data_IF_021190240111
#
_entry.id   IF_021190240111
#
_cell.length_a   1.000
_cell.length_b   1.000
_cell.length_c   1.000
_cell.angle_alpha   90.00
_cell.angle_beta   90.00
_cell.angle_gamma   90.00
#
_symmetry.space_group_name_H-M   'P 1'
#
loop_
_entity.id
_entity.type
_entity.pdbx_description
1 polymer ?
#
# COMPACT_ATOMS: atom_id res chain seq x y z
N UNK A 1 -31.56 -16.06 -7.97
CA UNK A 1 -30.35 -14.85 -7.81
C UNK A 1 -29.41 -16.19 -7.10
N UNK A 2 -28.71 -16.83 -7.63
CA UNK A 2 -27.09 -17.26 -7.44
C UNK A 2 -26.23 -16.29 -7.11
N UNK A 3 -26.14 -16.13 -5.69
CA UNK A 3 -24.89 -15.04 -5.44
C UNK A 3 -23.82 -15.92 -6.28
N UNK A 4 -22.87 -14.84 -6.91
CA UNK A 4 -21.15 -15.35 -6.95
C UNK A 4 -20.24 -14.89 -6.19
N UNK A 5 -19.98 -16.49 -5.53
CA UNK A 5 -18.78 -16.33 -4.90
C UNK A 5 -17.39 -15.69 -5.26
N UNK A 6 -17.47 -14.40 -4.40
CA UNK A 6 -16.11 -14.08 -4.95
C UNK A 6 -14.97 -14.96 -4.89
N UNK A 7 -13.66 -15.16 -5.25
CA UNK A 7 -12.52 -16.23 -4.70
C UNK A 7 -12.10 -15.26 -3.50
N UNK A 8 -12.05 -16.20 -2.47
CA UNK A 8 -11.23 -15.43 -1.79
C UNK A 8 -9.51 -15.17 -2.10
N UNK A 9 -9.48 -13.87 -2.01
CA UNK A 9 -8.19 -12.94 -2.42
C UNK A 9 -7.04 -13.60 -1.01
N UNK A 10 -6.54 -14.40 -1.11
CA UNK A 10 -5.56 -14.40 0.02
C UNK A 10 -4.52 -13.48 0.02
N UNK A 11 -4.16 -13.10 1.05
CA UNK A 11 -3.29 -11.65 0.55
C UNK A 11 -1.50 -12.83 0.55
N UNK A 12 -1.43 -11.91 -0.95
CA UNK A 12 0.31 -12.44 -1.50
C UNK A 12 1.36 -11.81 -1.08
N UNK A 13 1.42 -10.91 -0.11
CA UNK A 13 3.07 -10.31 0.47
C UNK A 13 2.64 -10.52 1.82
N UNK A 14 3.76 -10.64 2.56
CA UNK A 14 3.30 -10.58 4.00
C UNK A 14 4.18 -9.34 4.29
N UNK A 15 3.39 -8.65 5.49
CA UNK A 15 3.40 -7.29 5.84
C UNK A 15 5.14 -6.67 6.45
N UNK A 16 5.49 -5.62 5.58
CA UNK A 16 6.77 -5.36 5.98
C UNK A 16 7.55 -6.24 4.94
N UNK A 17 7.15 -6.31 3.73
CA UNK A 17 7.63 -6.64 2.58
C UNK A 17 8.06 -4.85 1.71
N UNK A 18 9.53 -3.96 2.28
CA UNK A 18 9.62 -2.64 1.30
C UNK A 18 9.85 -3.15 0.23
N UNK A 19 9.34 -3.99 -0.76
CA UNK A 19 9.71 -3.92 -2.24
C UNK A 19 8.13 -3.69 -2.71
N UNK A 20 7.68 -4.17 -1.83
CA UNK A 20 5.95 -4.23 -1.95
C UNK A 20 5.67 -2.62 -1.69
N UNK A 21 5.98 -2.29 -0.18
CA UNK A 21 5.81 -0.99 0.21
C UNK A 21 6.02 0.29 -0.68
N UNK A 22 6.99 0.07 -1.63
CA UNK A 22 7.58 0.71 -2.04
C UNK A 22 6.74 1.06 -3.72
N UNK A 23 5.84 0.39 -3.78
CA UNK A 23 5.32 -0.06 -4.99
C UNK A 23 4.04 1.37 -5.30
N UNK A 24 4.71 2.01 -6.33
CA UNK A 24 3.86 2.96 -6.39
C UNK A 24 2.49 3.01 -7.62
N UNK A 25 1.20 3.47 -7.08
CA UNK A 25 0.29 3.43 -7.71
C UNK A 25 -0.20 3.32 -8.81
N UNK A 26 -0.81 2.29 -9.71
CA UNK A 26 -0.55 2.11 -10.95
C UNK A 26 -1.46 3.28 -11.67
N UNK A 27 -1.44 3.57 -13.04
CA UNK A 27 -2.51 4.84 -13.29
C UNK A 27 -4.18 4.23 -13.36
N UNK A 28 -4.26 2.75 -13.73
CA UNK A 28 -5.73 2.79 -13.18
C UNK A 28 -6.37 3.13 -11.50
N UNK A 29 -5.49 2.88 -10.92
CA UNK A 29 -5.75 2.98 -9.65
C UNK A 29 -5.94 4.34 -8.90
N UNK A 30 -5.18 5.25 -9.48
CA UNK A 30 -5.06 6.54 -9.11
C UNK A 30 -6.11 6.76 -9.56
N UNK A 31 -6.46 6.32 -11.10
CA UNK A 31 -7.92 7.20 -12.07
C UNK A 31 -9.52 6.75 -10.91
N UNK A 32 -9.10 5.58 -10.24
CA UNK A 32 -10.16 5.09 -9.65
C UNK A 32 -10.49 5.83 -7.93
N UNK A 33 -9.46 6.62 -7.83
CA UNK A 33 -9.55 7.47 -6.22
C UNK A 33 -8.74 7.18 -5.47
N UNK A 34 -8.79 5.40 -5.11
CA UNK A 34 -8.31 4.64 -3.90
C UNK A 34 -7.09 4.24 -3.98
N UNK A 35 -5.95 5.77 -3.42
CA UNK A 35 -4.73 5.20 -3.16
C UNK A 35 -4.02 6.08 -2.27
N UNK A 36 -3.36 5.67 -1.40
CA UNK A 36 -2.89 6.46 -0.08
C UNK A 36 -1.62 6.85 -0.36
N UNK A 37 -1.22 7.91 -0.49
CA UNK A 37 0.03 8.72 -0.89
C UNK A 37 0.69 8.49 0.46
N UNK A 38 2.47 7.53 0.46
CA UNK A 38 2.87 7.16 1.41
C UNK A 38 3.81 8.61 1.27
N UNK A 39 4.00 9.30 2.24
CA UNK A 39 4.86 10.16 3.17
C UNK A 39 5.73 9.85 3.64
N UNK A 40 6.88 9.67 3.54
CA UNK A 40 8.52 9.39 4.74
C UNK A 40 8.27 10.67 4.90
N UNK A 41 8.74 10.77 6.11
CA UNK A 41 9.15 12.16 7.00
C UNK A 41 10.16 11.35 7.37
N UNK A 42 11.07 12.07 7.54
CA UNK A 42 12.68 12.09 7.73
C UNK A 42 13.07 12.88 9.48
N UNK A 43 13.03 12.58 9.66
CA UNK A 43 13.09 13.54 11.22
C UNK A 43 14.75 13.55 11.19
N UNK A 44 14.97 14.66 11.06
CA UNK A 44 16.85 14.80 11.92
C UNK A 44 16.87 15.18 13.35
N UNK A 45 17.27 13.91 13.79
CA UNK A 45 17.65 13.31 15.02
C UNK A 45 18.43 14.47 15.52
N UNK A 46 17.91 15.34 16.14
CA UNK A 46 19.01 16.44 16.97
C UNK A 46 19.64 16.04 17.98
N UNK A 47 20.94 15.88 17.77
CA UNK A 47 21.71 14.98 18.92
C UNK A 47 20.79 15.92 20.35
N UNK A 48 21.07 14.81 21.45
CA UNK A 48 20.57 15.54 22.96
C UNK A 48 21.66 15.70 23.82
N UNK A 49 21.67 17.02 23.70
CA UNK A 49 22.96 17.79 24.61
C UNK A 49 23.23 17.09 25.67
#
# INVERSE_FOLDING_TARGET
>A
MQKKEKPDQEPSFAPGDDAKLELSASKKDKQKGNFTRVTALSFDEVDPS
#
